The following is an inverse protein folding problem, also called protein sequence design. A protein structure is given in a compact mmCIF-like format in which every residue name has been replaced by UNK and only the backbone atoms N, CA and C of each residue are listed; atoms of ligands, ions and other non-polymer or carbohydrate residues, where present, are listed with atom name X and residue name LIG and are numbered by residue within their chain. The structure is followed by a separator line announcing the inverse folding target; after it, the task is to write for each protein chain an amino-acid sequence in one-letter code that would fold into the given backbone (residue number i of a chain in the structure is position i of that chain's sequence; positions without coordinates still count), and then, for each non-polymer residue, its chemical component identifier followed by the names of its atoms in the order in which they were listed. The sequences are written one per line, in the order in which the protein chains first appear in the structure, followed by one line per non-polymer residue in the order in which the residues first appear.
data_IF_049403463138
#
_entry.id   IF_049403463138
#
_cell.length_a   1.000
_cell.length_b   1.000
_cell.length_c   1.000
_cell.angle_alpha   90.00
_cell.angle_beta   90.00
_cell.angle_gamma   90.00
#
_symmetry.space_group_name_H-M   'P 1'
#
loop_
_entity.id
_entity.type
_entity.pdbx_description
1 polymer ?
#
# COMPACT_ATOMS: atom_id res chain seq x y z
N UNK A 1 2.09 33.86 -18.90
CA UNK A 1 0.66 32.18 -19.00
C UNK A 1 1.32 31.33 -18.34
N UNK A 2 1.90 31.13 -17.23
CA UNK A 2 2.13 29.70 -16.63
C UNK A 2 0.79 28.76 -16.71
N UNK A 3 0.93 27.57 -16.59
CA UNK A 3 -0.08 26.25 -16.41
C UNK A 3 0.98 26.14 -15.29
N UNK A 4 -0.60 26.06 -14.29
CA UNK A 4 -0.61 25.30 -12.76
C UNK A 4 -0.59 24.06 -13.23
N UNK A 5 0.77 23.07 -12.48
CA UNK A 5 0.43 21.78 -13.23
C UNK A 5 0.21 20.76 -12.08
N UNK A 6 -0.92 20.44 -11.91
CA UNK A 6 -1.97 19.65 -10.84
C UNK A 6 -1.40 18.32 -10.47
N UNK A 7 -1.16 18.01 -9.52
CA UNK A 7 -0.51 16.45 -9.13
C UNK A 7 -1.73 15.88 -9.48
N UNK A 8 -1.16 14.39 -10.40
CA UNK A 8 -2.13 13.29 -10.37
C UNK A 8 -1.98 12.56 -9.38
N UNK A 9 -3.21 11.77 -9.11
CA UNK A 9 -3.30 10.80 -7.97
C UNK A 9 -2.53 9.37 -8.17
N UNK A 10 -2.59 8.98 -7.29
CA UNK A 10 -2.48 6.91 -7.53
C UNK A 10 -3.77 6.53 -7.53
N UNK A 11 -3.57 5.54 -8.10
CA UNK A 11 -5.21 4.48 -8.17
C UNK A 11 -4.11 3.22 -7.24
N UNK A 12 -5.31 3.10 -6.67
CA UNK A 12 -5.44 2.06 -5.73
C UNK A 12 -6.21 0.91 -6.53
N UNK A 13 -5.68 0.56 -7.90
CA UNK A 13 -6.45 -0.21 -8.58
C UNK A 13 -5.96 -0.80 -9.66
N UNK A 14 -4.90 -1.61 -9.05
CA UNK A 14 -4.33 -2.78 -10.16
C UNK A 14 -4.79 -3.64 -10.69
N UNK A 15 -6.25 -3.48 -11.25
CA UNK A 15 -6.66 -4.28 -12.25
C UNK A 15 -7.93 -4.86 -11.68
N UNK A 16 -8.63 -4.43 -10.98
CA UNK A 16 -10.13 -4.13 -10.88
C UNK A 16 -10.58 -3.52 -11.76
N UNK A 17 -11.78 -3.85 -12.59
CA UNK A 17 -12.59 -2.86 -13.37
C UNK A 17 -13.72 -2.49 -13.17
N UNK A 18 -13.49 -1.29 -12.40
CA UNK A 18 -14.34 -0.19 -12.58
C UNK A 18 -13.36 0.77 -13.11
N UNK A 19 -14.77 1.61 -13.71
CA UNK A 19 -13.72 2.72 -14.21
C UNK A 19 -13.44 4.04 -13.51
N UNK A 20 -12.00 3.97 -14.19
CA UNK A 20 -10.74 4.45 -13.66
C UNK A 20 -10.22 5.58 -14.66
N UNK A 21 -10.38 7.09 -14.78
CA UNK A 21 -9.70 7.81 -15.48
C UNK A 21 -8.48 8.07 -15.43
N UNK A 22 -7.89 7.60 -16.50
CA UNK A 22 -6.01 7.84 -16.70
C UNK A 22 -5.69 9.21 -16.54
N UNK A 23 -4.62 9.55 -15.80
CA UNK A 23 -3.76 10.50 -16.31
C UNK A 23 -2.04 10.28 -15.92
N UNK A 24 -1.10 10.74 -16.53
CA UNK A 24 0.26 10.58 -16.45
C UNK A 24 1.16 10.85 -15.54
N UNK A 25 1.91 10.43 -15.19
CA UNK A 25 2.72 11.21 -14.29
C UNK A 25 4.27 12.11 -15.01
N UNK A 26 4.44 13.09 -14.97
CA UNK A 26 5.68 13.72 -15.35
C UNK A 26 7.10 14.24 -14.35
N UNK A 27 7.87 13.66 -14.43
CA UNK A 27 9.08 14.18 -13.50
C UNK A 27 9.49 15.40 -13.73
N UNK A 28 9.75 16.11 -12.70
CA UNK A 28 10.85 17.52 -12.05
C UNK A 28 12.04 17.43 -11.16
N UNK A 29 12.92 17.66 -12.41
CA UNK A 29 14.18 17.75 -12.14
C UNK A 29 14.43 18.95 -10.72
N UNK A 30 15.28 18.37 -10.03
CA UNK A 30 16.06 19.08 -8.69
C UNK A 30 16.90 19.91 -8.95
N UNK A 31 16.94 21.23 -9.03
CA UNK A 31 18.02 22.64 -9.41
C UNK A 31 18.90 22.38 -8.22
N UNK A 32 20.48 22.25 -8.16
CA UNK A 32 21.41 22.47 -7.46
C UNK A 32 21.81 24.10 -6.95
N UNK A 33 21.47 24.33 -5.83
CA UNK A 33 21.97 25.48 -5.21
C UNK A 33 23.37 25.61 -4.23
N UNK A 34 24.46 25.82 -4.72
CA UNK A 34 25.71 25.68 -4.15
C UNK A 34 25.49 26.96 -3.17
N UNK A 35 26.41 26.08 -1.93
CA UNK A 35 26.93 27.02 -0.76
C UNK A 35 28.35 27.52 -1.49
N UNK A 36 28.46 28.60 -0.89
CA UNK A 36 29.82 29.43 -0.89
C UNK A 36 30.44 29.33 0.15
N UNK A 37 31.68 29.35 0.64
CA UNK A 37 32.39 29.06 1.83
C UNK A 37 32.51 30.16 2.08
N UNK A 38 32.66 30.22 3.52
CA UNK A 38 33.27 31.45 3.80
C UNK A 38 34.06 30.50 5.23
N UNK A 39 35.34 31.01 5.77
CA UNK A 39 36.43 30.65 6.36
C UNK A 39 36.48 30.69 7.34
N UNK A 40 37.03 29.96 8.17
CA UNK A 40 37.30 29.75 10.10
C UNK A 40 39.00 30.06 9.68
N UNK A 41 39.25 30.57 11.08
CA UNK A 41 40.24 29.51 11.72
C UNK A 41 40.37 29.94 13.65
N UNK A 42 40.03 28.72 13.65
CA UNK A 42 40.63 28.33 15.60
C UNK A 42 41.30 27.36 15.20
N UNK A 43 42.55 27.26 16.22
CA UNK A 43 43.30 26.45 16.75
C UNK A 43 43.34 24.57 16.77
N UNK A 44 44.59 24.03 16.24
CA UNK A 44 44.98 23.16 16.29
C UNK A 44 45.25 22.29 17.66
N UNK A 45 45.26 21.27 18.11
CA UNK A 45 45.28 20.43 19.35
C UNK A 45 45.50 18.83 18.48
N UNK A 46 46.18 18.55 18.38
CA UNK A 46 46.88 16.96 18.25
C UNK A 46 46.18 16.01 18.43
N UNK A 47 46.74 15.12 17.41
CA UNK A 47 46.75 13.50 16.84
C UNK A 47 46.68 12.85 18.25
N UNK A 48 45.50 11.79 17.89
CA UNK A 48 46.01 10.36 18.33
C UNK A 48 45.06 9.71 18.01
N UNK A 49 45.63 8.63 16.49
CA UNK A 49 45.21 7.72 15.71
C UNK A 49 44.92 6.62 16.41
N UNK A 50 43.59 6.25 16.66
CA UNK A 50 43.66 4.48 17.32
C UNK A 50 43.07 4.22 16.36
N UNK A 51 44.32 3.37 15.22
CA UNK A 51 43.85 2.49 14.37
C UNK A 51 43.26 1.02 15.35
N UNK A 52 41.82 1.18 15.57
CA UNK A 52 41.38 -0.68 16.44
C UNK A 52 41.03 -1.24 14.97
N UNK A 53 41.81 -2.24 14.35
CA UNK A 53 41.63 -3.12 13.25
C UNK A 53 40.88 -4.54 14.26
N UNK A 54 39.46 -4.23 13.95
CA UNK A 54 37.94 -5.02 14.83
C UNK A 54 38.29 -6.00 12.98
N UNK A 55 38.67 -7.25 13.60
CA UNK A 55 38.56 -8.65 12.51
C UNK A 55 36.90 -8.97 12.44
N UNK A 56 36.65 -9.55 11.23
CA UNK A 56 35.82 -9.61 10.69
C UNK A 56 35.18 -11.14 11.39
N UNK A 57 33.70 -10.88 12.43
CA UNK A 57 33.16 -11.90 12.31
C UNK A 57 31.83 -11.92 11.59
N UNK A 58 31.62 -12.48 10.21
CA UNK A 58 30.65 -12.74 9.83
C UNK A 58 29.65 -13.58 10.43
N UNK A 59 28.65 -13.36 11.27
CA UNK A 59 27.34 -13.73 12.08
C UNK A 59 26.16 -14.13 10.96
N UNK A 60 26.59 -14.90 10.12
CA UNK A 60 25.85 -15.62 9.66
C UNK A 60 24.07 -15.81 9.98
N UNK A 61 23.07 -14.88 10.06
CA UNK A 61 22.23 -14.82 10.40
C UNK A 61 21.53 -15.81 10.05
N UNK A 62 21.63 -17.21 10.14
CA UNK A 62 20.62 -18.30 10.09
C UNK A 62 19.77 -17.91 11.12
N UNK A 63 18.18 -17.16 10.31
CA UNK A 63 17.15 -16.77 10.20
C UNK A 63 16.47 -18.50 10.11
N UNK A 64 16.02 -18.22 11.58
CA UNK A 64 15.60 -19.84 11.63
C UNK A 64 14.25 -19.88 10.66
N UNK A 65 14.79 -20.75 9.60
CA UNK A 65 13.54 -21.02 9.03
C UNK A 65 13.40 -22.52 9.23
N UNK A 66 12.56 -22.43 10.80
CA UNK A 66 11.85 -24.08 10.74
C UNK A 66 11.21 -24.70 9.69
N UNK A 67 11.44 -26.18 9.88
CA UNK A 67 10.96 -26.66 8.36
C UNK A 67 9.09 -27.20 9.41
N UNK A 68 8.81 -25.87 9.37
CA UNK A 68 7.42 -26.46 9.78
C UNK A 68 6.12 -26.39 8.37
N UNK A 69 5.82 -27.58 9.04
CA UNK A 69 4.43 -27.72 7.86
C UNK A 69 3.45 -26.77 7.35
N UNK A 70 4.08 -26.26 6.15
CA UNK A 70 2.87 -25.60 5.18
C UNK A 70 1.22 -26.01 5.71
N UNK A 71 1.01 -26.16 6.86
CA UNK A 71 -0.86 -26.31 7.10
C UNK A 71 -1.42 -25.34 6.66
N UNK A 72 -1.93 -24.89 6.30
CA UNK A 72 -2.92 -23.35 5.82
C UNK A 72 -3.80 -24.12 6.64
N UNK A 73 -4.66 -22.88 7.31
CA UNK A 73 -4.68 -22.78 8.23
C UNK A 73 -6.11 -22.64 7.93
N UNK A 74 -6.51 -22.15 6.84
CA UNK A 74 -8.06 -21.80 6.14
C UNK A 74 -8.32 -23.41 4.90
N UNK A 75 -9.25 -23.12 4.96
CA UNK A 75 -10.04 -24.24 3.54
C UNK A 75 -9.52 -23.53 2.41
N UNK A 76 -9.45 -23.88 1.40
CA UNK A 76 -9.25 -24.05 -0.06
C UNK A 76 -10.24 -24.60 -0.83
N UNK A 77 -11.40 -23.30 -1.34
CA UNK A 77 -12.18 -23.78 -2.41
C UNK A 77 -12.13 -23.88 -3.54
N UNK A 78 -11.62 -24.68 -4.57
CA UNK A 78 -12.15 -24.36 -6.18
C UNK A 78 -13.51 -23.77 -6.66
N UNK A 79 -13.81 -23.01 -7.42
CA UNK A 79 -15.05 -22.70 -8.15
C UNK A 79 -15.24 -23.83 -9.09
N UNK A 80 -14.18 -24.20 -10.40
CA UNK A 80 -14.58 -24.76 -10.92
C UNK A 80 -14.05 -26.74 -10.55
N UNK A 81 -13.47 -27.05 -11.91
CA UNK A 81 -12.60 -28.43 -11.99
C UNK A 81 -10.70 -27.71 -11.29
N UNK A 82 -10.76 -28.25 -10.26
CA UNK A 82 -9.31 -28.60 -9.29
C UNK A 82 -8.46 -28.87 -10.47
N UNK A 83 -7.26 -28.28 -10.88
CA UNK A 83 -6.50 -28.41 -11.82
C UNK A 83 -5.22 -30.12 -10.98
N UNK A 84 -4.43 -30.44 -12.20
CA UNK A 84 -3.96 -31.92 -11.81
C UNK A 84 -2.82 -30.90 -10.65
N UNK A 85 -2.01 -29.63 -10.79
CA UNK A 85 -1.16 -29.40 -10.20
C UNK A 85 -1.44 -28.36 -9.18
N UNK A 86 -2.77 -28.64 -8.78
CA UNK A 86 -3.25 -27.69 -7.56
C UNK A 86 -2.53 -27.04 -6.34
N UNK A 87 -1.63 -28.55 -5.90
CA UNK A 87 -1.29 -28.43 -4.69
C UNK A 87 -0.26 -27.48 -4.73
N UNK A 88 0.69 -27.49 -5.86
CA UNK A 88 1.44 -26.55 -6.24
C UNK A 88 0.81 -25.08 -6.48
N UNK A 89 -0.05 -24.81 -6.98
CA UNK A 89 -0.87 -23.56 -7.01
C UNK A 89 -1.05 -23.09 -5.82
N UNK A 90 -2.00 -23.74 -4.88
CA UNK A 90 -2.56 -23.41 -3.49
C UNK A 90 -1.08 -23.10 -2.43
N UNK A 91 0.10 -24.07 -2.61
CA UNK A 91 1.18 -23.22 -1.89
C UNK A 91 2.03 -22.09 -3.02
N UNK A 92 1.93 -21.65 -3.58
CA UNK A 92 2.11 -20.61 -4.19
C UNK A 92 1.14 -19.31 -3.65
N UNK A 93 -0.06 -19.43 -3.83
CA UNK A 93 -0.98 -18.68 -3.33
C UNK A 93 -0.48 -18.59 -1.74
N UNK A 94 -0.52 -19.25 -0.94
CA UNK A 94 -0.73 -19.05 0.56
C UNK A 94 0.91 -18.40 1.09
N UNK A 95 1.95 -18.39 -0.20
CA UNK A 95 3.06 -17.67 0.45
C UNK A 95 2.74 -15.96 -0.13
N UNK A 96 2.07 -15.89 -1.24
CA UNK A 96 1.36 -14.43 -1.78
C UNK A 96 0.52 -13.98 -1.30
N UNK A 97 -0.32 -14.34 -0.31
CA UNK A 97 -1.25 -13.41 0.12
C UNK A 97 -1.17 -13.97 1.67
N UNK A 98 -1.59 -12.72 2.43
CA UNK A 98 -1.32 -12.70 3.89
C UNK A 98 -2.42 -11.85 4.60
N UNK A 99 -3.09 -12.72 5.49
CA UNK A 99 -4.67 -11.78 6.12
C UNK A 99 -4.27 -10.55 6.89
N UNK A 100 -5.24 -9.46 7.13
CA UNK A 100 -5.09 -8.49 8.19
C UNK A 100 -4.25 -8.69 9.51
N UNK A 101 -3.50 -8.86 9.66
CA UNK A 101 -2.16 -8.46 11.16
C UNK A 101 -3.15 -9.31 12.41
N UNK A 102 -2.74 -10.40 12.60
CA UNK A 102 -2.89 -10.94 13.74
C UNK A 102 -4.73 -11.77 13.93
N UNK A 103 -5.18 -11.74 12.68
CA UNK A 103 -6.56 -12.83 12.50
C UNK A 103 -5.90 -13.44 11.17
N UNK A 104 -6.67 -14.86 11.15
CA UNK A 104 -5.86 -16.05 10.11
C UNK A 104 -7.57 -15.68 8.59
N UNK A 105 -7.56 -15.69 7.68
CA UNK A 105 -7.99 -16.75 6.49
C UNK A 105 -8.83 -17.29 7.02
N UNK A 106 -10.67 -17.40 6.98
CA UNK A 106 -11.27 -18.84 7.15
C UNK A 106 -11.50 -19.51 5.81
N UNK A 107 -11.72 -19.20 4.78
CA UNK A 107 -11.91 -19.56 3.50
C UNK A 107 -11.17 -18.91 2.48
N UNK A 108 -10.32 -19.35 1.35
CA UNK A 108 -9.91 -19.01 0.46
C UNK A 108 -10.66 -19.38 -1.05
N UNK A 109 -11.20 -19.03 -2.13
CA UNK A 109 -11.24 -19.40 -2.88
C UNK A 109 -10.94 -19.03 -4.26
N UNK A 110 -10.73 -19.99 -5.16
CA UNK A 110 -9.70 -20.30 -5.99
C UNK A 110 -10.57 -20.33 -7.32
N UNK A 111 -10.29 -19.47 -7.90
CA UNK A 111 -11.68 -19.51 -9.82
C UNK A 111 -10.21 -19.38 -10.73
N UNK A 112 -10.67 -20.14 -11.76
CA UNK A 112 -9.39 -20.25 -13.30
C UNK A 112 -10.12 -20.13 -14.07
N UNK A 113 -9.58 -18.91 -15.21
CA UNK A 113 -9.61 -18.39 -16.20
C UNK A 113 -8.92 -18.79 -17.01
N UNK A 114 -9.22 -18.76 -18.46
CA UNK A 114 -8.18 -18.75 -19.36
C UNK A 114 -8.38 -17.15 -20.07
N UNK A 115 -7.86 -16.72 -20.34
CA UNK A 115 -7.18 -15.60 -21.32
C UNK A 115 -6.14 -15.03 -22.03
N UNK A 116 -6.40 -14.93 -23.30
CA UNK A 116 -5.26 -14.87 -24.03
C UNK A 116 -3.76 -15.72 -24.01
N UNK A 117 -3.94 -16.84 -23.40
CA UNK A 117 -3.77 -18.17 -23.98
C UNK A 117 -3.40 -18.72 -22.35
N UNK A 118 -3.39 -17.60 -21.45
CA UNK A 118 -2.49 -17.57 -20.20
C UNK A 118 -3.59 -17.92 -19.46
N UNK A 119 -3.29 -18.66 -17.94
CA UNK A 119 -4.20 -19.04 -16.72
C UNK A 119 -4.18 -18.26 -16.21
N UNK A 120 -5.86 -17.21 -15.87
CA UNK A 120 -5.71 -16.52 -14.55
C UNK A 120 -6.25 -17.24 -13.34
N UNK A 121 -5.46 -16.70 -12.28
CA UNK A 121 -6.12 -17.15 -11.04
C UNK A 121 -6.86 -15.54 -10.37
N UNK A 122 -7.99 -16.08 -10.09
CA UNK A 122 -8.58 -15.19 -8.83
C UNK A 122 -9.02 -15.93 -7.82
N UNK A 123 -8.25 -15.18 -6.63
CA UNK A 123 -8.03 -15.36 -5.18
C UNK A 123 -9.30 -14.65 -4.60
N UNK A 124 -10.17 -15.19 -3.88
CA UNK A 124 -10.92 -14.29 -2.82
C UNK A 124 -10.82 -15.20 -1.54
N UNK A 125 -10.45 -14.41 -0.15
CA UNK A 125 -10.10 -14.79 0.60
C UNK A 125 -10.72 -14.03 1.66
N UNK A 126 -11.44 -14.63 2.57
CA UNK A 126 -12.49 -14.26 3.39
C UNK A 126 -12.00 -14.37 5.03
N UNK A 127 -12.15 -13.34 5.85
CA UNK A 127 -11.88 -13.40 6.50
C UNK A 127 -12.90 -13.86 8.06
N UNK A 128 -12.98 -14.04 9.25
CA UNK A 128 -14.55 -13.77 10.45
C UNK A 128 -14.82 -12.68 10.46
N UNK A 129 -15.80 -12.21 10.38
CA UNK A 129 -16.91 -11.12 10.63
C UNK A 129 -16.25 -9.87 9.97
N UNK A 130 -15.79 -10.16 8.56
CA UNK A 130 -15.28 -8.79 8.00
C UNK A 130 -16.57 -9.10 6.68
N UNK A 131 -16.83 -7.98 6.19
CA UNK A 131 -17.70 -7.97 5.13
C UNK A 131 -17.38 -7.74 4.01
N UNK A 132 -15.96 -7.08 3.87
CA UNK A 132 -15.29 -8.08 2.05
C UNK A 132 -14.32 -8.48 2.22
N UNK A 133 -14.09 -9.55 1.54
CA UNK A 133 -13.05 -10.36 1.09
C UNK A 133 -11.72 -9.33 0.71
N UNK A 134 -10.79 -10.10 0.92
CA UNK A 134 -9.15 -9.70 -0.34
C UNK A 134 -9.64 -10.59 -1.04
N UNK A 135 -9.24 -9.79 -2.93
CA UNK A 135 -9.00 -10.25 -3.69
C UNK A 135 -7.75 -10.19 -4.50
N UNK A 136 -7.19 -11.05 -4.90
CA UNK A 136 -6.14 -11.10 -5.64
C UNK A 136 -6.09 -11.80 -6.79
N UNK A 137 -5.38 -11.79 -7.96
CA UNK A 137 -5.02 -11.66 -9.45
C UNK A 137 -3.92 -12.29 -9.54
N UNK A 138 -4.06 -13.34 -10.20
CA UNK A 138 -2.53 -14.26 -10.64
C UNK A 138 -2.43 -14.61 -12.01
N UNK A 139 -1.30 -14.44 -12.76
CA UNK A 139 -1.31 -15.24 -13.70
C UNK A 139 -0.25 -16.40 -13.92
N UNK A 140 -0.66 -17.57 -13.88
CA UNK A 140 0.32 -19.12 -13.61
C UNK A 140 0.65 -19.69 -15.03
N UNK A 141 1.89 -19.32 -15.35
CA UNK A 141 2.64 -19.73 -16.57
C UNK A 141 3.73 -20.68 -16.08
N UNK A 142 3.99 -21.52 -16.60
CA UNK A 142 5.31 -22.33 -16.70
C UNK A 142 5.64 -22.78 -14.94
N UNK A 143 4.57 -23.25 -14.66
CA UNK A 143 4.58 -23.39 -13.04
C UNK A 143 4.60 -22.44 -12.06
N UNK A 144 4.68 -21.03 -12.51
CA UNK A 144 5.34 -19.70 -11.89
C UNK A 144 3.91 -18.98 -11.72
N UNK A 145 2.95 -18.57 -10.46
CA UNK A 145 2.25 -18.00 -10.02
C UNK A 145 2.83 -16.83 -9.62
N UNK A 146 2.59 -15.50 -10.80
CA UNK A 146 3.03 -14.34 -10.45
C UNK A 146 1.62 -13.49 -9.94
N UNK A 147 1.97 -12.59 -9.12
CA UNK A 147 0.59 -11.92 -8.62
C UNK A 147 0.36 -10.44 -9.52
N UNK A 148 -0.51 -10.22 -9.92
CA UNK A 148 -0.77 -9.04 -11.19
C UNK A 148 -1.97 -7.81 -10.43
N UNK A 149 -2.17 -8.34 -9.21
CA UNK A 149 -3.25 -7.46 -8.71
C UNK A 149 -3.77 -7.62 -7.47
N UNK A 150 -4.23 -6.85 -6.43
CA UNK A 150 -4.96 -7.14 -5.76
C UNK A 150 -5.56 -6.16 -4.94
N UNK A 151 -6.90 -6.36 -4.21
CA UNK A 151 -7.98 -5.67 -3.24
C UNK A 151 -8.23 -6.03 -1.80
N UNK A 152 -7.28 -5.40 -1.41
CA UNK A 152 -7.49 -5.75 0.43
C UNK A 152 -8.78 -5.04 1.33
N UNK A 153 -9.84 -5.78 1.24
CA UNK A 153 -10.71 -4.85 1.91
C UNK A 153 -11.26 -5.87 3.19
N UNK A 154 -10.63 -7.11 3.05
CA UNK A 154 -10.60 -7.77 4.79
C UNK A 154 -10.03 -7.54 5.55
N UNK A 155 -10.34 -6.28 6.42
CA UNK A 155 -9.96 -5.55 7.58
C UNK A 155 -11.39 -5.59 8.62
N UNK A 156 -11.02 -5.99 10.23
CA UNK A 156 -11.95 -6.08 10.90
C UNK A 156 -12.63 -4.55 11.13
N UNK A 157 -13.82 -4.26 11.78
CA UNK A 157 -14.64 -3.43 11.67
C UNK A 157 -13.82 -2.50 12.70
N UNK A 158 -13.29 -2.86 13.59
CA UNK A 158 -12.67 -1.92 15.25
C UNK A 158 -11.42 -1.45 13.93
N UNK A 159 -10.58 -1.89 13.85
CA UNK A 159 -9.51 -1.56 12.87
C UNK A 159 -9.78 -0.60 11.20
N UNK A 160 -11.20 -0.78 10.81
CA UNK A 160 -11.11 0.23 9.90
C UNK A 160 -12.05 1.41 10.63
N UNK A 161 -12.52 1.59 11.18
CA UNK A 161 -12.86 2.41 12.12
C UNK A 161 -11.93 3.02 12.54
N UNK A 162 -11.02 2.51 13.48
CA UNK A 162 -9.68 3.63 13.88
C UNK A 162 -8.54 4.23 12.95
N UNK A 163 -8.78 3.24 11.51
CA UNK A 163 -7.83 3.98 10.49
C UNK A 163 -8.38 5.08 9.77
N UNK A 164 -10.27 5.30 9.85
CA UNK A 164 -11.16 6.55 9.38
C UNK A 164 -10.94 7.55 10.38
N UNK A 165 -10.85 6.83 11.67
CA UNK A 165 -10.55 8.20 12.55
C UNK A 165 -8.85 8.89 13.02
N UNK A 166 -8.09 8.37 12.54
CA UNK A 166 -6.83 8.53 12.49
C UNK A 166 -6.71 9.34 11.12
N UNK A 167 -7.41 8.66 9.66
CA UNK A 167 -7.91 9.88 9.02
C UNK A 167 -8.13 11.20 9.09
N UNK A 168 -9.14 10.94 9.77
CA UNK A 168 -9.78 12.75 10.03
C UNK A 168 -9.63 13.18 11.54
N UNK A 169 -8.70 13.21 11.75
CA UNK A 169 -7.83 13.62 12.68
C UNK A 169 -6.50 14.59 11.97
N UNK A 170 -6.50 14.17 11.22
CA UNK A 170 -5.71 14.82 9.92
C UNK A 170 -6.22 16.02 9.17
N UNK A 171 -5.50 17.03 9.52
CA UNK A 171 -6.18 18.64 9.62
C UNK A 171 -6.39 19.01 7.93
N UNK A 172 -5.46 18.28 7.27
CA UNK A 172 -5.94 18.67 5.52
C UNK A 172 -6.88 17.76 5.02
N UNK A 173 -6.74 16.47 5.55
CA UNK A 173 -8.20 15.48 5.40
C UNK A 173 -9.20 16.20 5.89
N UNK A 174 -9.44 16.30 7.10
CA UNK A 174 -10.49 17.12 7.58
C UNK A 174 -11.40 18.49 7.34
N UNK A 175 -10.05 19.26 6.22
CA UNK A 175 -10.46 20.53 5.70
C UNK A 175 -11.07 20.51 4.46
N UNK A 176 -10.70 19.35 3.97
CA UNK A 176 -11.01 19.26 2.78
C UNK A 176 -11.75 18.30 1.95
N UNK A 177 -13.07 17.64 3.38
CA UNK A 177 -14.25 16.62 3.63
C UNK A 177 -15.29 17.84 3.17
N UNK A 178 -16.38 17.83 2.38
CA UNK A 178 -17.51 18.54 3.34
C UNK A 178 -18.30 18.25 4.18
N UNK A 179 -18.98 19.09 5.10
CA UNK A 179 -19.63 18.86 6.25
C UNK A 179 -20.61 17.81 5.96
N UNK A 180 -20.48 17.07 7.11
CA UNK A 180 -21.14 15.32 7.58
C UNK A 180 -22.02 14.75 6.47
N UNK A 181 -22.99 15.41 5.51
CA UNK A 181 -23.77 14.77 4.45
C UNK A 181 -22.91 14.74 3.07
N UNK A 182 -21.67 15.18 2.67
CA UNK A 182 -21.31 15.29 1.30
C UNK A 182 -19.85 14.37 1.07
N UNK A 183 -19.60 13.80 2.54
CA UNK A 183 -18.10 13.18 2.30
C UNK A 183 -18.31 11.72 0.93
N UNK A 184 -19.38 10.91 1.68
CA UNK A 184 -20.06 10.07 1.63
C UNK A 184 -19.11 8.84 2.00
N UNK A 185 -19.81 7.61 2.29
CA UNK A 185 -18.93 6.38 3.31
C UNK A 185 -17.87 6.38 2.57
N UNK A 186 -16.68 6.18 3.32
CA UNK A 186 -15.32 6.16 2.95
C UNK A 186 -14.88 4.70 2.87
N UNK A 187 -14.12 4.65 1.68
CA UNK A 187 -13.50 3.24 1.41
C UNK A 187 -12.15 2.53 2.34
N UNK A 188 -12.09 1.17 2.56
CA UNK A 188 -11.05 1.27 3.51
C UNK A 188 -10.37 0.02 2.88
N UNK A 189 -8.74 0.24 2.44
CA UNK A 189 -8.03 -1.11 1.63
C UNK A 189 -6.83 -1.19 2.06
N UNK A 190 -6.03 -2.77 2.81
CA UNK A 190 -5.05 -2.91 3.30
C UNK A 190 -4.28 -2.46 1.98
N UNK A 191 -2.86 -1.74 1.84
CA UNK A 191 -1.46 -1.46 0.90
C UNK A 191 -0.77 -2.84 1.97
N UNK A 192 -0.19 -3.25 0.92
CA UNK A 192 0.68 -4.39 0.71
C UNK A 192 2.41 -3.74 1.08
N UNK A 193 3.08 -3.83 2.17
CA UNK A 193 4.47 -3.53 2.36
C UNK A 193 5.40 -3.03 1.16
N UNK A 194 5.68 -3.81 0.11
CA UNK A 194 6.16 -3.46 -1.38
C UNK A 194 5.21 -2.22 -2.45
N UNK A 195 4.11 -2.26 -1.82
CA UNK A 195 3.56 -1.04 -2.40
C UNK A 195 3.73 0.12 -1.77
N UNK A 196 3.59 0.20 0.24
CA UNK A 196 3.36 1.10 0.37
C UNK A 196 5.25 1.81 0.29
N UNK A 197 5.92 0.74 0.25
CA UNK A 197 7.40 1.12 -0.03
C UNK A 197 7.45 2.39 -0.95
N UNK A 198 6.97 2.56 -1.81
CA UNK A 198 6.65 3.72 -3.01
C UNK A 198 5.98 5.36 -2.65
N UNK A 199 5.76 5.21 -1.43
CA UNK A 199 5.28 6.09 -0.88
C UNK A 199 5.53 6.34 0.44
N UNK A 200 5.57 5.35 1.41
CA UNK A 200 6.11 5.69 2.70
C UNK A 200 7.38 4.62 3.45
N UNK A 201 7.00 3.36 3.45
CA UNK A 201 7.83 2.93 4.04
C UNK A 201 6.96 1.34 3.74
N UNK A 202 8.37 0.30 3.60
CA UNK A 202 7.87 -0.98 3.32
C UNK A 202 7.72 -1.93 4.49
N UNK A 203 6.13 -1.47 4.82
CA UNK A 203 5.18 -1.78 6.00
C UNK A 203 3.86 -1.95 6.01
N UNK A 204 3.10 -2.87 6.05
CA UNK A 204 1.60 -2.44 5.78
C UNK A 204 0.97 -1.37 6.08
N UNK A 205 0.56 -0.65 5.14
CA UNK A 205 -0.48 0.30 5.77
C UNK A 205 -2.00 -0.02 5.19
N UNK A 206 -2.98 1.52 5.07
CA UNK A 206 -4.62 1.23 4.86
C UNK A 206 -4.66 2.31 4.40
N UNK A 207 -5.04 2.84 3.10
CA UNK A 207 -5.71 3.68 2.42
C UNK A 207 -7.21 3.63 2.84
N UNK A 208 -7.45 4.91 3.13
CA UNK A 208 -8.59 5.47 3.57
C UNK A 208 -9.07 6.77 2.08
N UNK A 209 -10.27 6.45 1.98
CA UNK A 209 -10.80 7.20 0.41
C UNK A 209 -12.00 7.39 0.47
N UNK A 210 -12.23 8.78 0.79
CA UNK A 210 -13.43 9.74 0.30
C UNK A 210 -14.01 9.67 -1.24
N UNK A 211 -14.37 8.88 -2.04
CA UNK A 211 -14.49 9.01 -3.23
C UNK A 211 -15.12 9.88 -3.90
N UNK A 212 -16.18 10.20 -3.35
CA UNK A 212 -17.23 11.39 -3.62
C UNK A 212 -16.44 13.18 -3.30
N UNK A 213 -15.51 13.42 -2.38
CA UNK A 213 -15.26 14.23 -2.12
C UNK A 213 -13.46 14.06 -3.12
N UNK A 214 -13.25 13.40 -3.71
CA UNK A 214 -11.72 13.01 -4.06
C UNK A 214 -10.39 13.11 -3.12
N UNK A 215 -10.32 12.96 -2.12
CA UNK A 215 -9.91 13.12 -0.69
C UNK A 215 -9.66 11.25 -0.65
N UNK A 216 -8.02 11.35 -0.26
CA UNK A 216 -7.32 10.07 0.32
C UNK A 216 -6.46 10.17 1.12
N UNK A 217 -6.28 9.07 2.16
CA UNK A 217 -5.00 9.25 3.07
C UNK A 217 -3.90 7.77 2.96
N UNK A 218 -2.90 7.80 3.23
CA UNK A 218 -2.55 6.90 3.77
C UNK A 218 -1.99 6.80 5.16
N UNK A 219 -2.64 5.46 6.08
CA UNK A 219 -2.30 5.72 7.39
C UNK A 219 -1.49 4.33 7.68
N UNK A 220 -0.43 5.12 8.83
CA UNK A 220 0.27 4.09 9.32
C UNK A 220 -0.46 3.76 10.44
N UNK A 221 -1.20 2.41 10.58
CA UNK A 221 -1.90 2.46 11.78
C UNK A 221 -0.69 1.67 12.63
N UNK A 222 0.07 1.50 12.81
CA UNK A 222 1.23 1.13 13.97
C UNK A 222 1.31 2.39 14.90
N UNK A 223 1.60 3.38 14.15
CA UNK A 223 1.91 5.03 14.33
C UNK A 223 1.06 6.05 14.80
N UNK A 224 -0.34 5.45 14.53
CA UNK A 224 -1.58 6.19 14.59
C UNK A 224 -1.62 7.66 13.70
N UNK A 225 -0.77 7.70 12.34
CA UNK A 225 -0.27 8.88 11.70
C UNK A 225 -1.07 8.76 10.35
N UNK A 226 -1.57 9.63 9.82
CA UNK A 226 -1.74 9.91 7.88
C UNK A 226 -0.20 10.33 7.85
N UNK A 227 0.59 9.19 6.56
CA UNK A 227 2.01 9.37 5.90
C UNK A 227 1.81 10.37 5.06
N UNK A 228 0.82 10.11 3.88
CA UNK A 228 0.03 10.97 2.59
C UNK A 228 -1.51 10.82 2.55
N UNK A 229 -0.81 12.11 2.14
CA UNK A 229 -2.50 12.59 1.24
C UNK A 229 -2.25 12.47 0.21
N UNK A 230 -3.37 12.47 -0.65
CA UNK A 230 -4.05 12.96 -1.99
C UNK A 230 -5.25 13.66 -2.18
N UNK A 231 -5.20 14.71 -2.65
CA UNK A 231 -6.94 15.47 -3.61
C UNK A 231 -7.03 16.77 -2.00
N UNK A 232 -6.29 16.16 -0.66
CA UNK A 232 -6.55 17.27 0.20
C UNK A 232 -6.36 18.75 0.04
N UNK A 233 -5.02 19.11 -1.01
CA UNK A 233 -4.08 20.10 -1.02
C UNK A 233 -5.22 21.45 -2.26
N UNK A 234 -6.06 20.73 -2.46
CA UNK A 234 -7.07 21.69 -3.59
C UNK A 234 -8.14 22.77 -3.43
N UNK A 235 -8.22 22.90 -1.63
CA UNK A 235 -8.95 23.97 -1.42
C UNK A 235 -8.65 25.34 -1.39
N UNK A 236 -7.73 25.58 -0.78
CA UNK A 236 -6.70 27.01 -0.45
C UNK A 236 -6.61 27.88 -1.67
N UNK A 237 -6.24 27.51 -2.69
CA UNK A 237 -6.70 28.26 -3.67
C UNK A 237 -7.77 28.50 -5.04
N UNK A 238 -8.73 28.32 -4.54
CA UNK A 238 -9.95 28.85 -4.78
C UNK A 238 -10.64 30.36 -4.23
N UNK A 239 -10.06 30.59 -2.63
CA UNK A 239 -10.37 31.55 -1.91
C UNK A 239 -9.74 32.56 -2.39
N UNK A 240 -8.68 32.43 -2.71
CA UNK A 240 -7.79 33.52 -3.03
C UNK A 240 -7.89 34.52 -4.62
N UNK A 241 -8.87 33.80 -5.23
CA UNK A 241 -9.49 34.84 -6.53
C UNK A 241 -10.59 35.05 -6.67
N UNK A 242 -11.19 35.57 -5.88
CA UNK A 242 -12.64 36.07 -5.90
C UNK A 242 -12.20 37.69 -6.16
N UNK A 243 -12.35 38.32 -6.84
CA UNK A 243 -12.64 39.60 -7.07
C UNK A 243 -13.22 40.40 -6.51
N UNK A 244 -13.50 40.85 -5.41
CA UNK A 244 -14.28 42.08 -4.80
C UNK A 244 -14.58 42.95 -5.61
N UNK A 245 -15.59 42.46 -6.05
CA UNK A 245 -16.79 43.86 -6.86
C UNK A 245 -17.29 44.73 -6.16
#
# INVERSE_FOLDING_TARGET
MEGAVSRAYPPFSLHFNFPVMIMKKTSTQTLTMTPTAKATPTATLTSIILVLTIGIALTIGAGCVGPGQDSQSYNVTWTDTQPDDHTAIETQVSRQIAPYPGVAYSNVTISKSKKDGDTHLRVSATLPGCQYPDLYDFVYQDQKLTRTGYLLEAIPDAARQDAIGIAMQNPDIAGALPDDAGAGIPTVRRILPETAAEFYAEKTCVSVTWADASVSALVDTDTGSVVETWGADTMDERVRNEPTS
#
